data_IF_043372766474
#
_entry.id   IF_043372766474
#
_cell.length_a   1.000
_cell.length_b   1.000
_cell.length_c   1.000
_cell.angle_alpha   90.00
_cell.angle_beta   90.00
_cell.angle_gamma   90.00
#
_symmetry.space_group_name_H-M   'P 1'
#
loop_
_entity.id
_entity.type
_entity.pdbx_description
1 polymer ?
#
# COMPACT_ATOMS: atom_id res chain seq x y z
N UNK A 1 6.85 -47.60 -15.70
CA UNK A 1 6.31 -45.92 -15.66
C UNK A 1 6.67 -45.04 -14.34
N UNK A 2 7.30 -44.12 -15.43
CA UNK A 2 7.96 -43.17 -14.21
C UNK A 2 6.90 -42.53 -13.58
N UNK A 3 7.12 -42.93 -12.37
CA UNK A 3 6.26 -42.24 -10.90
C UNK A 3 6.08 -40.67 -11.16
N UNK A 4 5.04 -40.30 -11.44
CA UNK A 4 4.98 -38.59 -10.60
C UNK A 4 5.01 -38.75 -9.53
N UNK A 5 6.08 -37.63 -8.81
CA UNK A 5 6.00 -37.48 -7.41
C UNK A 5 5.64 -36.21 -7.69
N UNK A 6 4.70 -35.44 -6.73
CA UNK A 6 4.92 -34.08 -6.21
C UNK A 6 5.95 -33.42 -5.82
N UNK A 7 6.77 -32.77 -6.20
CA UNK A 7 7.75 -31.80 -5.65
C UNK A 7 7.26 -31.09 -4.62
N UNK A 8 7.26 -31.52 -3.74
CA UNK A 8 6.54 -30.85 -1.97
C UNK A 8 8.10 -29.88 -1.65
N UNK A 9 8.45 -28.72 -2.14
CA UNK A 9 9.02 -27.48 -1.00
C UNK A 9 8.59 -27.49 0.03
N UNK A 10 9.45 -28.18 1.05
CA UNK A 10 8.96 -27.50 2.95
C UNK A 10 9.25 -26.37 3.68
N UNK A 11 9.88 -25.52 2.38
CA UNK A 11 10.19 -24.42 2.65
C UNK A 11 9.26 -23.38 2.30
N UNK A 12 8.03 -24.01 1.05
CA UNK A 12 7.28 -23.48 0.84
C UNK A 12 5.63 -23.48 1.92
N UNK A 13 6.11 -24.86 2.84
CA UNK A 13 4.66 -24.80 3.77
C UNK A 13 4.75 -23.98 5.20
N UNK A 14 4.14 -23.22 5.12
CA UNK A 14 3.86 -22.31 6.44
C UNK A 14 2.94 -23.10 7.61
N UNK A 15 3.10 -22.96 8.53
CA UNK A 15 2.24 -23.48 9.86
C UNK A 15 2.62 -22.30 10.89
N UNK A 16 1.95 -21.23 10.77
CA UNK A 16 2.00 -19.98 11.89
C UNK A 16 1.11 -19.20 11.83
N UNK A 17 0.84 -18.83 13.68
CA UNK A 17 -0.09 -17.59 13.78
C UNK A 17 -0.24 -16.72 12.55
N UNK A 18 -1.31 -15.97 12.71
CA UNK A 18 -1.02 -14.68 12.42
C UNK A 18 -1.53 -13.52 12.99
N UNK A 19 -0.62 -12.37 12.78
CA UNK A 19 -1.10 -10.81 13.58
C UNK A 19 -2.20 -10.09 12.54
N UNK A 20 -3.17 -9.69 13.11
CA UNK A 20 -4.04 -8.81 12.74
C UNK A 20 -4.26 -7.68 12.62
N UNK A 21 -4.00 -7.37 12.16
CA UNK A 21 -4.04 -5.40 12.23
C UNK A 21 -5.20 -4.75 11.41
N UNK A 22 -5.82 -3.76 11.80
CA UNK A 22 -7.21 -3.20 11.48
C UNK A 22 -6.78 -1.75 11.58
N UNK A 23 -6.93 -0.92 10.21
CA UNK A 23 -7.04 0.49 10.45
C UNK A 23 -5.54 1.45 11.17
N UNK A 24 -4.52 0.34 10.87
CA UNK A 24 -3.00 0.62 11.36
C UNK A 24 -3.33 0.30 12.49
N UNK A 25 -3.80 -0.27 13.46
CA UNK A 25 -3.70 -1.34 14.91
C UNK A 25 -3.76 -2.20 15.25
N UNK A 26 -2.83 -3.18 15.88
CA UNK A 26 -2.52 -4.62 15.68
C UNK A 26 -4.13 -5.09 16.79
N UNK A 27 -4.31 -5.58 16.27
CA UNK A 27 -5.91 -6.34 17.19
C UNK A 27 -5.28 -7.73 18.30
N UNK A 28 -4.32 -8.21 17.72
CA UNK A 28 -3.23 -8.98 18.78
C UNK A 28 -2.93 -10.23 17.72
N UNK A 29 -2.71 -11.49 18.98
CA UNK A 29 -2.83 -12.81 18.09
C UNK A 29 -3.66 -13.62 17.90
N UNK A 30 -4.05 -14.13 16.89
CA UNK A 30 -5.22 -15.40 16.50
C UNK A 30 -4.92 -16.33 17.16
N UNK A 31 -5.93 -16.98 17.40
CA UNK A 31 -5.79 -18.39 18.51
C UNK A 31 -6.76 -19.11 17.47
N UNK A 32 -6.23 -20.17 17.00
CA UNK A 32 -7.13 -21.50 15.89
C UNK A 32 -6.62 -20.19 14.52
N UNK A 33 -7.59 -20.96 13.61
CA UNK A 33 -7.68 -20.82 12.05
C UNK A 33 -7.77 -19.51 11.72
N UNK A 34 -7.07 -18.86 10.78
CA UNK A 34 -7.60 -17.64 9.79
C UNK A 34 -7.96 -17.88 8.31
N UNK A 35 -9.37 -17.75 8.02
CA UNK A 35 -9.73 -18.44 6.66
C UNK A 35 -10.07 -17.37 5.93
N UNK A 36 -9.47 -17.45 4.84
CA UNK A 36 -9.74 -16.34 3.36
C UNK A 36 -10.35 -16.86 2.51
N UNK A 37 -11.36 -16.29 2.12
CA UNK A 37 -12.14 -16.72 1.08
C UNK A 37 -12.51 -16.15 0.09
N UNK A 38 -11.54 -16.24 -0.94
CA UNK A 38 -11.96 -15.31 -2.41
C UNK A 38 -12.65 -16.13 -3.39
N UNK A 39 -13.50 -15.39 -3.66
CA UNK A 39 -14.93 -15.67 -4.40
C UNK A 39 -15.13 -15.13 -5.60
N UNK A 40 -15.02 -15.77 -6.98
CA UNK A 40 -15.27 -14.85 -8.20
C UNK A 40 -16.71 -15.48 -8.34
N UNK A 41 -17.53 -14.09 -9.05
CA UNK A 41 -19.02 -13.97 -8.71
C UNK A 41 -18.57 -14.14 -10.56
N UNK A 42 -19.69 -15.39 -11.23
CA UNK A 42 -19.90 -15.26 -12.73
C UNK A 42 -21.28 -15.34 -13.27
N UNK A 43 -21.60 -14.32 -13.99
CA UNK A 43 -22.73 -14.24 -14.53
C UNK A 43 -22.37 -15.24 -15.78
N UNK A 44 -23.71 -15.77 -15.78
CA UNK A 44 -24.16 -17.05 -17.51
C UNK A 44 -24.43 -15.91 -18.07
N UNK A 45 -23.87 -16.12 -19.55
CA UNK A 45 -23.91 -15.87 -20.99
C UNK A 45 -25.00 -17.10 -21.48
N UNK A 46 -25.79 -17.03 -22.01
CA UNK A 46 -27.03 -17.69 -22.24
C UNK A 46 -27.19 -17.29 -23.75
N UNK A 47 -27.40 -17.91 -24.92
CA UNK A 47 -27.75 -17.44 -26.21
C UNK A 47 -29.11 -17.98 -26.57
N UNK A 48 -29.94 -17.50 -27.21
CA UNK A 48 -31.49 -18.31 -27.59
C UNK A 48 -31.24 -19.19 -28.41
N UNK A 49 -30.65 -19.12 -29.62
CA UNK A 49 -30.11 -20.13 -30.50
C UNK A 49 -29.51 -21.54 -30.16
N UNK A 50 -29.58 -21.90 -29.01
CA UNK A 50 -28.63 -22.83 -28.56
C UNK A 50 -29.93 -23.52 -27.23
N UNK A 51 -30.55 -23.16 -26.79
CA UNK A 51 -31.58 -23.35 -25.81
C UNK A 51 -31.07 -22.81 -24.59
N UNK A 52 -31.60 -23.31 -22.97
CA UNK A 52 -30.71 -22.79 -21.81
C UNK A 52 -29.41 -23.12 -21.67
N UNK A 53 -28.65 -23.63 -22.42
CA UNK A 53 -27.15 -23.77 -21.97
C UNK A 53 -26.45 -22.77 -22.15
N UNK A 54 -25.35 -23.01 -21.51
CA UNK A 54 -24.67 -21.47 -20.88
C UNK A 54 -23.48 -21.80 -21.87
N UNK A 55 -23.78 -20.91 -22.58
CA UNK A 55 -22.51 -20.45 -23.71
C UNK A 55 -21.20 -20.06 -23.26
N UNK A 56 -21.08 -19.26 -22.19
CA UNK A 56 -19.85 -18.28 -21.07
C UNK A 56 -19.67 -18.35 -20.31
N UNK A 57 -19.12 -17.99 -19.24
CA UNK A 57 -19.36 -17.76 -17.89
C UNK A 57 -18.46 -16.36 -17.58
N UNK A 58 -18.69 -15.22 -17.73
CA UNK A 58 -17.60 -13.98 -17.08
C UNK A 58 -18.00 -13.43 -16.23
N UNK A 59 -16.88 -13.17 -15.41
CA UNK A 59 -16.98 -12.41 -13.63
C UNK A 59 -17.33 -11.77 -13.94
N UNK A 60 -18.55 -11.29 -13.20
CA UNK A 60 -19.57 -10.55 -13.00
C UNK A 60 -19.03 -9.80 -11.37
N UNK A 61 -18.09 -10.22 -10.54
CA UNK A 61 -17.60 -9.33 -9.37
C UNK A 61 -16.86 -9.96 -8.59
N UNK A 62 -15.85 -10.13 -7.89
CA UNK A 62 -15.15 -10.42 -6.56
C UNK A 62 -15.53 -10.10 -5.35
N UNK A 63 -15.74 -11.15 -4.65
CA UNK A 63 -16.38 -11.24 -3.19
C UNK A 63 -14.69 -12.01 -2.45
N UNK A 64 -14.48 -10.97 -1.09
CA UNK A 64 -13.44 -11.43 -0.43
C UNK A 64 -14.32 -11.33 0.88
N UNK A 65 -13.92 -12.77 1.56
CA UNK A 65 -14.36 -12.50 2.82
C UNK A 65 -13.30 -12.74 3.31
N UNK A 66 -13.21 -12.56 5.05
CA UNK A 66 -11.84 -13.16 6.19
C UNK A 66 -12.91 -13.36 7.26
N UNK A 67 -12.44 -14.39 7.70
CA UNK A 67 -12.57 -14.83 9.15
C UNK A 67 -11.22 -15.13 10.30
N UNK A 68 -11.69 -14.24 11.23
CA UNK A 68 -10.46 -14.00 12.23
C UNK A 68 -11.31 -14.16 13.68
N UNK A 69 -10.26 -15.24 14.26
CA UNK A 69 -10.75 -15.94 15.82
C UNK A 69 -9.34 -14.61 16.86
N UNK A 70 -9.87 -14.46 16.98
CA UNK A 70 -9.60 -13.37 18.36
C UNK A 70 -8.97 -13.80 19.45
N UNK A 71 -7.93 -13.85 20.31
CA UNK A 71 -7.66 -14.64 21.37
C UNK A 71 -8.18 -13.84 22.64
N UNK A 72 -8.11 -12.30 22.72
CA UNK A 72 -7.66 -11.15 23.45
C UNK A 72 -9.09 -10.74 24.24
N UNK A 73 -10.09 -11.50 24.32
CA UNK A 73 -11.30 -11.16 24.18
C UNK A 73 -12.15 -10.26 25.47
N UNK A 74 -10.96 -10.13 26.25
CA UNK A 74 -11.54 -9.42 27.67
C UNK A 74 -11.38 -7.59 27.45
N UNK A 75 -10.38 -7.87 25.72
CA UNK A 75 -9.78 -6.22 26.25
C UNK A 75 -10.63 -5.17 25.30
N UNK A 76 -11.68 -4.66 25.95
CA UNK A 76 -12.66 -4.06 25.34
C UNK A 76 -11.65 -2.44 24.52
N UNK A 77 -10.90 -2.19 24.32
CA UNK A 77 -10.44 -1.36 23.64
C UNK A 77 -10.30 -2.31 22.26
N UNK A 78 -9.87 -3.42 22.17
CA UNK A 78 -9.84 -4.04 20.57
C UNK A 78 -11.03 -4.20 20.18
N UNK A 79 -11.94 -4.40 21.02
CA UNK A 79 -13.28 -4.73 20.47
C UNK A 79 -13.84 -3.18 20.06
N UNK A 80 -13.55 -1.96 20.51
CA UNK A 80 -14.05 -0.79 19.94
C UNK A 80 -13.84 -0.56 18.75
N UNK A 81 -11.72 -1.26 18.52
CA UNK A 81 -11.86 -1.00 17.07
C UNK A 81 -11.98 -2.30 16.34
N UNK A 82 -12.01 -3.26 16.77
CA UNK A 82 -12.61 -4.35 15.54
C UNK A 82 -14.21 -4.10 15.30
N UNK A 83 -14.68 -3.45 16.04
CA UNK A 83 -16.11 -3.01 15.50
C UNK A 83 -16.16 -0.93 15.72
N UNK A 84 -16.43 -0.58 14.59
CA UNK A 84 -15.94 1.02 14.64
C UNK A 84 -17.52 1.90 14.77
N UNK A 85 -18.22 1.07 14.73
CA UNK A 85 -19.99 1.22 15.28
C UNK A 85 -20.40 1.49 16.51
N UNK A 86 -19.54 0.73 17.36
CA UNK A 86 -19.82 -0.34 18.85
C UNK A 86 -19.32 1.27 19.67
N UNK A 87 -19.84 1.43 21.15
CA UNK A 87 -19.40 2.93 21.68
C UNK A 87 -18.80 2.26 22.91
N UNK A 88 -17.64 2.70 22.98
CA UNK A 88 -16.65 2.35 24.69
C UNK A 88 -17.66 3.41 25.66
N UNK A 89 -18.02 2.66 26.99
CA UNK A 89 -18.44 3.56 27.61
C UNK A 89 -17.70 3.32 29.05
N UNK A 90 -16.92 4.33 29.51
CA UNK A 90 -16.10 4.22 30.91
C UNK A 90 -16.80 5.05 32.01
N UNK A 91 -16.50 4.22 33.18
CA UNK A 91 -16.70 4.50 34.14
C UNK A 91 -16.38 4.39 35.55
N UNK A 92 -15.11 5.05 35.61
CA UNK A 92 -13.73 4.71 36.50
C UNK A 92 -12.87 4.26 35.80
N UNK A 93 -12.32 2.83 36.56
CA UNK A 93 -12.12 1.96 36.01
C UNK A 93 -12.39 0.21 35.32
N UNK A 94 -13.83 0.78 34.98
CA UNK A 94 -14.57 -0.18 34.67
C UNK A 94 -14.93 0.18 33.11
N UNK A 95 -14.87 -0.24 31.79
CA UNK A 95 -14.79 -0.33 30.84
C UNK A 95 -16.30 -1.22 30.74
N UNK A 96 -17.29 -0.83 29.33
CA UNK A 96 -18.29 -1.61 28.76
C UNK A 96 -18.68 -1.01 27.19
N UNK A 97 -19.09 -2.16 26.74
CA UNK A 97 -19.13 -1.88 25.02
C UNK A 97 -20.72 -2.15 24.91
N UNK A 98 -21.06 -0.79 24.05
CA UNK A 98 -22.46 -0.90 23.80
C UNK A 98 -22.18 -0.62 22.43
N UNK A 99 -23.27 -1.84 21.71
CA UNK A 99 -23.59 -1.71 20.10
C UNK A 99 -24.73 -1.14 20.24
N UNK A 100 -24.95 0.04 19.52
CA UNK A 100 -25.85 1.10 19.20
C UNK A 100 -26.67 0.64 17.57
N UNK A 101 -27.74 0.75 17.00
CA UNK A 101 -28.17 1.04 15.82
C UNK A 101 -28.27 2.24 15.40
N UNK A 102 -27.12 1.69 14.35
CA UNK A 102 -27.35 2.95 13.28
C UNK A 102 -27.46 3.14 12.24
N UNK A 103 -29.11 3.12 12.23
CA UNK A 103 -30.16 2.91 11.13
C UNK A 103 -29.27 4.26 10.05
N UNK A 104 -28.99 3.55 8.66
CA UNK A 104 -27.95 4.68 7.54
C UNK A 104 -27.13 5.07 7.81
N UNK A 105 -25.96 3.72 8.26
CA UNK A 105 -24.63 4.26 7.94
C UNK A 105 -24.30 3.27 6.98
N UNK A 106 -23.34 3.85 6.36
CA UNK A 106 -22.63 3.14 5.19
C UNK A 106 -21.84 2.23 5.93
N UNK A 107 -21.59 1.29 5.80
CA UNK A 107 -20.68 0.13 5.95
C UNK A 107 -19.42 0.69 5.16
N UNK A 108 -19.16 1.30 3.86
CA UNK A 108 -18.11 1.43 3.00
C UNK A 108 -17.34 2.45 3.39
N UNK A 109 -18.08 3.60 4.20
CA UNK A 109 -17.20 4.50 4.46
C UNK A 109 -16.58 4.85 5.74
N UNK A 110 -17.14 3.44 6.60
CA UNK A 110 -16.04 2.78 7.80
C UNK A 110 -15.29 2.15 7.53
N UNK A 111 -15.16 1.28 6.52
CA UNK A 111 -14.38 0.29 6.08
C UNK A 111 -12.74 0.76 6.49
N UNK A 112 -11.83 -0.19 6.89
CA UNK A 112 -10.20 0.24 7.11
C UNK A 112 -9.60 -1.06 6.30
N UNK A 113 -8.29 -0.71 6.62
CA UNK A 113 -7.87 -1.91 5.67
C UNK A 113 -6.95 -2.78 7.14
N UNK A 114 -7.18 -4.27 6.47
CA UNK A 114 -6.80 -5.44 7.31
C UNK A 114 -5.73 -6.00 6.48
N UNK A 115 -5.09 -6.33 7.34
CA UNK A 115 -3.57 -6.42 7.31
C UNK A 115 -3.51 -7.67 8.06
N UNK A 116 -3.01 -8.95 7.42
CA UNK A 116 -2.63 -9.99 8.12
C UNK A 116 -1.29 -10.50 7.65
N UNK A 117 -0.40 -10.47 8.94
CA UNK A 117 0.93 -10.80 8.58
C UNK A 117 1.62 -12.25 9.26
N UNK A 118 1.91 -13.04 8.98
CA UNK A 118 2.68 -14.15 9.64
C UNK A 118 3.80 -14.22 10.60
N UNK A 119 3.30 -14.68 11.77
CA UNK A 119 4.68 -14.42 12.53
C UNK A 119 5.84 -14.97 12.45
N UNK A 120 5.94 -16.16 11.81
CA UNK A 120 7.05 -16.34 11.09
C UNK A 120 8.05 -15.63 10.20
N UNK A 121 7.39 -14.34 9.81
CA UNK A 121 8.01 -13.11 9.47
C UNK A 121 8.71 -12.28 10.25
N UNK A 122 9.78 -11.66 10.22
CA UNK A 122 10.32 -10.40 10.50
C UNK A 122 9.30 -9.48 10.30
N UNK A 123 8.93 -8.24 11.24
CA UNK A 123 8.00 -7.35 10.94
C UNK A 123 8.18 -6.72 9.61
N UNK A 124 9.33 -6.78 9.09
CA UNK A 124 10.00 -5.75 8.27
C UNK A 124 10.00 -6.73 6.54
N UNK A 125 9.63 -8.21 6.70
CA UNK A 125 9.15 -9.05 5.74
C UNK A 125 7.92 -8.66 5.49
N UNK A 126 7.28 -8.02 4.48
CA UNK A 126 5.72 -8.33 4.01
C UNK A 126 5.78 -9.32 3.15
N UNK A 127 6.55 -9.74 2.52
CA UNK A 127 6.46 -10.81 1.67
C UNK A 127 5.19 -12.13 1.38
N UNK A 128 4.39 -12.30 2.89
CA UNK A 128 3.47 -12.94 3.33
C UNK A 128 2.33 -12.14 3.51
N UNK A 129 2.02 -10.87 3.50
CA UNK A 129 0.99 -10.36 4.39
C UNK A 129 0.05 -9.95 3.29
N UNK A 130 -1.37 -10.16 3.64
CA UNK A 130 -2.53 -9.94 2.85
C UNK A 130 -3.11 -8.93 3.77
N UNK A 131 -3.01 -7.96 2.41
CA UNK A 131 -3.52 -6.55 2.71
C UNK A 131 -5.05 -6.52 1.36
N UNK A 132 -6.14 -6.29 2.58
CA UNK A 132 -7.12 -5.96 2.23
C UNK A 132 -7.56 -4.36 2.39
N UNK A 133 -7.99 -3.56 1.32
CA UNK A 133 -7.94 -2.07 1.47
C UNK A 133 -9.14 -1.54 1.91
N UNK A 134 -10.08 -2.13 1.80
CA UNK A 134 -11.38 -1.70 2.63
C UNK A 134 -11.86 -2.85 3.18
N UNK A 135 -12.46 -3.31 4.44
CA UNK A 135 -12.42 -4.36 5.51
C UNK A 135 -13.51 -3.83 6.58
N UNK A 136 -14.81 -4.44 6.21
CA UNK A 136 -15.56 -4.01 7.52
C UNK A 136 -16.04 -5.33 8.48
N UNK A 137 -16.07 -5.00 9.74
CA UNK A 137 -17.03 -6.65 10.43
C UNK A 137 -18.58 -6.45 10.05
N UNK A 138 -18.77 -7.73 9.77
CA UNK A 138 -20.24 -8.77 9.27
C UNK A 138 -21.26 -8.89 10.36
N UNK A 139 -22.12 -9.10 10.05
CA UNK A 139 -23.27 -8.99 11.47
C UNK A 139 -23.37 -10.23 12.26
N UNK A 140 -22.13 -11.02 11.67
CA UNK A 140 -21.97 -12.46 12.58
C UNK A 140 -20.68 -12.99 13.16
N UNK A 141 -20.64 -11.51 14.38
CA UNK A 141 -19.42 -11.90 14.93
C UNK A 141 -19.78 -12.83 16.35
N UNK A 142 -19.53 -13.72 16.23
CA UNK A 142 -19.79 -14.78 18.03
C UNK A 142 -18.85 -14.79 19.03
N UNK A 143 -18.91 -14.76 20.37
CA UNK A 143 -18.19 -15.38 21.16
C UNK A 143 -18.46 -16.33 21.62
N UNK A 144 -17.00 -17.22 22.01
CA UNK A 144 -17.55 -18.76 22.86
C UNK A 144 -16.67 -18.69 23.48
N UNK A 145 -17.22 -19.19 24.73
CA UNK A 145 -16.30 -19.62 26.15
C UNK A 145 -16.89 -20.83 26.34
N UNK A 146 -16.04 -21.51 26.95
CA UNK A 146 -15.87 -23.36 27.11
C UNK A 146 -15.07 -23.15 28.32
N UNK A 147 -15.85 -24.39 29.33
CA UNK A 147 -14.46 -24.80 30.43
C UNK A 147 -13.49 -25.27 30.12
N UNK A 148 -13.34 -25.87 28.81
CA UNK A 148 -11.87 -26.18 28.57
C UNK A 148 -11.03 -25.31 27.65
N UNK A 149 -12.09 -24.38 26.80
CA UNK A 149 -11.15 -23.73 25.41
C UNK A 149 -11.21 -22.57 25.75
N UNK A 150 -9.90 -21.73 25.78
CA UNK A 150 -9.98 -20.59 26.11
C UNK A 150 -10.64 -19.41 25.07
N UNK A 151 -11.72 -18.27 25.82
CA UNK A 151 -12.41 -17.99 25.14
C UNK A 151 -11.57 -17.27 23.96
N UNK A 152 -12.75 -17.41 22.67
CA UNK A 152 -12.60 -16.84 21.04
C UNK A 152 -13.18 -15.82 20.74
N UNK A 153 -13.11 -14.36 20.19
CA UNK A 153 -14.01 -13.76 19.27
C UNK A 153 -13.76 -13.72 18.07
N UNK A 154 -14.92 -14.77 17.42
CA UNK A 154 -14.81 -14.55 15.62
C UNK A 154 -15.61 -13.58 15.10
N UNK A 155 -14.80 -13.25 14.57
CA UNK A 155 -15.54 -11.81 13.39
C UNK A 155 -14.94 -12.34 12.20
N UNK A 156 -15.63 -12.45 11.24
CA UNK A 156 -16.40 -12.54 10.27
C UNK A 156 -15.76 -11.02 8.90
N UNK A 157 -15.43 -10.39 8.09
CA UNK A 157 -15.16 -9.26 7.47
C UNK A 157 -15.13 -9.53 5.92
N UNK A 158 -16.00 -8.63 5.79
CA UNK A 158 -16.74 -7.97 4.42
C UNK A 158 -15.53 -7.14 3.56
N UNK A 159 -14.99 -7.27 2.47
CA UNK A 159 -13.79 -6.48 1.94
C UNK A 159 -14.54 -5.97 0.62
N UNK A 160 -14.76 -4.63 0.42
CA UNK A 160 -15.56 -3.74 -0.84
C UNK A 160 -14.12 -3.48 -1.43
N UNK A 161 -14.40 -3.01 -2.89
CA UNK A 161 -13.34 -2.45 -3.70
C UNK A 161 -13.22 -0.89 -3.22
N UNK A 162 -11.41 -0.46 -3.17
CA UNK A 162 -11.07 0.47 -2.80
C UNK A 162 -11.24 1.79 -4.67
N UNK A 163 -12.72 2.39 -4.35
CA UNK A 163 -13.02 3.47 -5.60
C UNK A 163 -11.21 4.62 -5.88
N UNK A 164 -11.11 4.89 -4.68
CA UNK A 164 -9.95 5.77 -4.46
C UNK A 164 -9.00 5.64 -4.94
N UNK A 165 -8.60 4.56 -5.54
CA UNK A 165 -7.52 3.94 -6.56
C UNK A 165 -7.69 3.06 -7.58
N UNK A 166 -7.11 3.53 -8.95
CA UNK A 166 -7.61 3.00 -10.30
C UNK A 166 -6.68 1.76 -10.19
N UNK A 167 -8.37 1.04 -10.74
CA UNK A 167 -8.05 -0.55 -10.83
C UNK A 167 -8.43 -1.34 -9.69
N UNK A 168 -9.40 -0.45 -8.72
CA UNK A 168 -10.25 -1.11 -8.06
C UNK A 168 -9.93 -2.05 -6.79
N UNK A 169 -8.66 -2.26 -6.27
CA UNK A 169 -8.21 -3.31 -5.44
C UNK A 169 -8.86 -3.81 -4.37
N UNK A 170 -9.09 -4.73 -4.25
CA UNK A 170 -9.40 -5.28 -3.29
C UNK A 170 -8.79 -6.38 -1.90
N UNK A 171 -7.98 -7.15 -3.00
CA UNK A 171 -6.70 -7.73 -2.34
C UNK A 171 -5.34 -7.21 -2.78
N UNK A 172 -4.40 -7.77 -1.62
CA UNK A 172 -3.07 -7.67 -2.52
C UNK A 172 -2.01 -8.63 -1.22
N UNK A 173 -1.80 -9.51 -2.10
CA UNK A 173 -1.09 -10.77 -1.18
C UNK A 173 0.21 -10.33 -1.91
N UNK A 174 1.06 -10.17 -0.81
CA UNK A 174 3.36 -9.76 -0.86
C UNK A 174 3.26 -8.56 -0.68
N UNK A 175 4.75 -8.46 -0.58
CA UNK A 175 5.19 -6.87 -0.38
C UNK A 175 4.73 -5.64 -1.36
N UNK A 176 4.15 -4.90 -0.28
CA UNK A 176 3.46 -3.92 -1.30
C UNK A 176 5.02 -2.93 -1.69
N UNK A 177 6.23 -2.90 -1.80
CA UNK A 177 7.21 -2.66 -2.53
C UNK A 177 6.85 -3.01 -4.08
N UNK A 178 6.56 -4.03 -4.27
CA UNK A 178 6.19 -5.05 -5.19
C UNK A 178 5.16 -4.24 -6.19
N UNK A 179 4.06 -3.39 -5.75
CA UNK A 179 3.02 -2.56 -6.34
C UNK A 179 2.93 -1.66 -6.37
N UNK A 180 2.42 -0.88 -7.48
CA UNK A 180 2.12 0.35 -7.89
C UNK A 180 2.69 1.44 -7.13
N UNK A 181 3.79 1.50 -6.50
CA UNK A 181 4.68 3.01 -6.12
C UNK A 181 4.88 3.71 -7.34
N UNK A 182 4.29 5.03 -7.28
CA UNK A 182 4.62 5.65 -8.16
C UNK A 182 6.15 6.14 -8.12
N UNK A 183 7.10 6.23 -9.44
CA UNK A 183 7.94 7.56 -8.95
C UNK A 183 8.42 8.57 -8.25
N UNK A 184 8.99 8.73 -7.44
CA UNK A 184 9.27 9.42 -6.02
C UNK A 184 10.90 10.02 -6.46
N UNK A 185 11.01 11.40 -5.88
CA UNK A 185 12.54 12.06 -5.47
C UNK A 185 12.40 12.97 -4.60
N UNK A 186 14.08 12.50 -4.40
CA UNK A 186 14.17 12.91 -3.13
C UNK A 186 14.54 14.19 -3.04
N UNK A 187 14.86 15.41 -2.41
CA UNK A 187 15.41 16.83 -1.78
C UNK A 187 16.51 17.08 -2.84
N UNK A 188 16.42 18.36 -3.48
CA UNK A 188 17.95 18.61 -3.93
C UNK A 188 18.69 18.60 -2.96
N UNK A 189 20.08 18.00 -2.91
CA UNK A 189 21.20 18.42 -1.61
C UNK A 189 21.84 19.51 -2.69
N UNK A 190 22.51 20.55 -2.48
CA UNK A 190 23.43 21.13 -2.88
C UNK A 190 24.96 20.73 -2.32
N UNK A 191 26.49 21.04 -3.20
CA UNK A 191 26.89 20.54 -3.12
C UNK A 191 27.87 21.51 -2.27
N UNK A 192 29.05 21.55 -2.86
CA UNK A 192 30.14 23.04 -2.27
C UNK A 192 29.72 24.02 -2.83
N UNK A 193 28.94 24.33 -3.07
CA UNK A 193 28.88 25.84 -4.05
C UNK A 193 29.31 26.58 -3.43
N UNK A 194 29.71 27.58 -4.90
CA UNK A 194 29.56 29.04 -4.30
C UNK A 194 28.71 30.18 -3.83
N UNK A 195 27.35 29.81 -5.08
CA UNK A 195 26.05 30.53 -5.42
C UNK A 195 25.40 29.70 -3.76
N UNK A 196 24.15 30.71 -3.56
CA UNK A 196 23.26 30.51 -2.66
C UNK A 196 21.79 30.00 -3.04
N UNK A 197 21.77 29.72 -4.56
CA UNK A 197 20.19 29.56 -5.10
C UNK A 197 19.78 27.82 -4.65
N UNK A 198 18.56 27.74 -5.11
CA UNK A 198 18.38 26.59 -5.06
C UNK A 198 17.38 25.94 -5.77
N UNK A 199 17.15 24.21 -5.68
CA UNK A 199 16.56 23.50 -6.65
C UNK A 199 14.50 23.63 -5.93
N UNK A 200 13.53 23.77 -6.77
CA UNK A 200 13.02 23.49 -6.31
C UNK A 200 11.43 23.00 -7.42
N UNK A 201 10.31 22.93 -7.25
CA UNK A 201 9.19 21.93 -7.97
C UNK A 201 9.93 20.74 -8.81
N UNK A 202 10.37 20.21 -8.04
CA UNK A 202 11.42 18.50 -8.28
C UNK A 202 9.89 17.49 -8.38
N UNK A 203 9.75 17.03 -9.45
CA UNK A 203 8.63 16.51 -10.75
C UNK A 203 9.97 14.92 -10.81
N UNK A 204 8.98 14.16 -10.87
CA UNK A 204 8.97 12.63 -11.79
C UNK A 204 7.84 11.98 -12.25
N UNK A 205 8.21 11.36 -13.38
CA UNK A 205 7.77 10.86 -14.36
C UNK A 205 7.80 9.42 -14.58
N UNK A 206 6.33 8.46 -13.76
CA UNK A 206 6.76 7.20 -13.44
C UNK A 206 6.55 6.06 -14.49
N UNK A 207 6.68 7.17 -15.78
CA UNK A 207 6.79 6.10 -17.17
C UNK A 207 8.58 5.84 -17.22
N UNK A 208 9.52 6.65 -16.77
CA UNK A 208 10.45 6.41 -17.61
C UNK A 208 11.53 6.84 -16.22
N UNK A 209 11.51 7.43 -15.19
CA UNK A 209 12.28 7.43 -14.00
C UNK A 209 13.02 6.39 -13.66
N UNK A 210 14.29 6.75 -13.46
CA UNK A 210 14.86 5.45 -13.47
C UNK A 210 15.13 5.12 -11.61
N UNK A 211 15.32 4.41 -11.05
CA UNK A 211 16.35 4.20 -9.79
C UNK A 211 17.80 5.04 -9.72
N UNK A 212 18.22 6.35 -9.28
CA UNK A 212 19.51 6.81 -9.46
C UNK A 212 19.80 7.87 -9.24
N UNK A 213 20.74 8.45 -8.85
CA UNK A 213 21.15 9.94 -8.75
C UNK A 213 21.36 10.61 -10.14
N UNK A 214 20.62 12.07 -9.98
CA UNK A 214 20.20 13.16 -11.29
C UNK A 214 21.56 14.06 -10.51
N UNK A 215 22.45 14.05 -11.04
CA UNK A 215 23.69 15.01 -11.05
C UNK A 215 23.83 16.70 -11.57
N UNK A 216 23.15 17.30 -10.95
CA UNK A 216 23.30 18.76 -11.90
C UNK A 216 24.71 19.84 -11.92
N UNK A 217 25.43 19.76 -13.09
CA UNK A 217 26.38 20.63 -12.49
C UNK A 217 26.44 21.89 -13.31
N UNK A 218 26.59 23.04 -12.92
CA UNK A 218 26.85 24.27 -13.79
C UNK A 218 28.13 24.45 -14.73
N UNK A 219 27.73 24.63 -15.78
CA UNK A 219 29.00 24.52 -16.69
C UNK A 219 29.00 26.27 -17.74
N UNK A 220 28.23 26.72 -17.52
CA UNK A 220 28.47 28.49 -17.54
C UNK A 220 27.43 29.41 -17.06
N UNK A 221 27.88 30.62 -16.83
CA UNK A 221 27.33 31.92 -16.06
C UNK A 221 27.64 32.67 -17.67
N UNK A 222 26.49 32.94 -18.51
CA UNK A 222 27.13 34.10 -19.08
C UNK A 222 26.81 35.58 -18.78
N UNK A 223 26.04 35.74 -17.84
CA UNK A 223 25.63 36.80 -16.67
C UNK A 223 24.86 36.96 -15.34
N UNK A 224 25.37 37.56 -14.77
CA UNK A 224 24.58 37.45 -13.24
C UNK A 224 23.05 37.26 -13.49
N UNK A 225 23.01 36.41 -12.19
CA UNK A 225 21.45 35.58 -12.18
C UNK A 225 20.77 34.72 -14.01
N UNK A 226 22.26 34.42 -14.13
CA UNK A 226 22.12 32.96 -15.54
C UNK A 226 23.30 32.66 -15.42
N UNK A 227 22.77 31.40 -14.93
CA UNK A 227 23.50 30.08 -14.93
C UNK A 227 23.03 29.16 -15.82
N UNK A 228 24.27 28.15 -16.75
CA UNK A 228 23.40 26.93 -17.55
C UNK A 228 24.26 25.96 -16.73
N UNK A 229 23.17 24.96 -17.10
CA UNK A 229 23.56 23.58 -15.90
C UNK A 229 23.46 22.04 -16.48
N UNK A 230 24.42 21.62 -16.54
CA UNK A 230 24.11 20.10 -17.33
C UNK A 230 23.56 19.60 -16.26
N UNK A 231 22.30 18.53 -16.97
CA UNK A 231 21.80 17.29 -16.34
C UNK A 231 22.02 15.99 -16.25
N UNK A 232 22.72 15.34 -15.48
CA UNK A 232 23.01 13.74 -16.13
C UNK A 232 22.64 13.19 -14.76
N UNK A 233 22.44 11.81 -15.35
CA UNK A 233 21.46 10.95 -14.99
C UNK A 233 23.12 9.64 -14.63
N UNK A 234 23.29 8.93 -13.58
CA UNK A 234 24.33 7.81 -13.22
C UNK A 234 23.89 6.25 -14.27
N UNK A 235 22.80 6.87 -14.13
CA UNK A 235 22.11 5.32 -15.06
C UNK A 235 21.57 6.02 -16.71
N UNK A 236 20.93 7.13 -16.63
CA UNK A 236 20.02 7.57 -17.75
C UNK A 236 21.16 7.95 -18.54
N UNK A 237 22.26 8.62 -17.95
CA UNK A 237 23.27 9.37 -18.65
C UNK A 237 23.17 11.00 -18.89
N UNK A 238 22.98 11.22 -19.86
CA UNK A 238 22.97 13.08 -19.94
C UNK A 238 21.62 13.24 -20.37
N UNK A 239 20.72 13.98 -19.57
CA UNK A 239 19.42 14.58 -19.99
C UNK A 239 18.71 15.57 -20.39
N UNK A 240 19.90 16.58 -20.49
CA UNK A 240 19.97 17.75 -20.78
C UNK A 240 20.40 19.07 -20.63
N UNK A 241 20.23 20.26 -21.02
CA UNK A 241 20.86 21.66 -20.55
C UNK A 241 19.98 21.87 -19.57
N UNK A 242 19.78 22.82 -18.26
CA UNK A 242 19.23 23.38 -18.19
C UNK A 242 19.74 24.67 -17.69
N UNK A 243 18.63 26.03 -17.62
CA UNK A 243 19.00 27.29 -17.37
C UNK A 243 17.99 27.88 -15.80
N UNK A 244 18.76 28.64 -15.34
CA UNK A 244 18.23 28.84 -13.76
C UNK A 244 17.27 30.07 -14.09
N UNK A 245 16.26 30.38 -13.85
CA UNK A 245 14.77 30.68 -13.57
C UNK A 245 14.07 30.32 -14.40
N UNK A 246 14.53 28.98 -15.24
CA UNK A 246 13.81 28.54 -16.51
C UNK A 246 13.58 27.23 -16.06
N UNK A 247 11.96 26.90 -16.15
CA UNK A 247 11.59 25.39 -15.84
C UNK A 247 12.73 24.11 -16.88
N UNK A 248 13.11 23.26 -16.05
CA UNK A 248 13.42 22.28 -16.66
C UNK A 248 12.86 21.03 -16.75
N UNK A 249 12.39 20.59 -17.79
CA UNK A 249 12.00 19.13 -18.01
C UNK A 249 12.34 18.06 -18.96
N UNK A 250 12.72 16.95 -18.72
CA UNK A 250 13.55 15.61 -19.43
C UNK A 250 11.58 14.63 -19.19
N UNK A 251 12.44 13.53 -19.85
CA UNK A 251 11.26 12.41 -19.65
C UNK A 251 11.30 11.84 -18.21
N UNK A 252 12.22 11.98 -17.66
CA UNK A 252 12.74 11.47 -16.36
C UNK A 252 12.27 12.46 -15.25
N UNK A 253 12.98 14.20 -15.27
CA UNK A 253 12.47 14.66 -13.88
C UNK A 253 12.30 16.01 -14.65
N UNK A 254 11.68 16.60 -14.14
CA UNK A 254 11.42 17.95 -14.26
C UNK A 254 11.75 18.88 -12.73
N UNK A 255 12.19 20.22 -12.99
CA UNK A 255 12.72 21.14 -11.63
C UNK A 255 12.85 22.79 -11.88
N UNK A 256 13.05 23.50 -11.36
CA UNK A 256 13.49 24.68 -11.49
C UNK A 256 14.55 25.12 -10.30
N UNK A 257 15.68 25.69 -11.03
CA UNK A 257 16.86 26.40 -10.51
C UNK A 257 16.81 27.88 -10.01
N UNK A 258 16.69 28.31 -9.10
CA UNK A 258 16.90 29.34 -9.02
C UNK A 258 18.27 30.17 -8.16
N UNK A 259 18.62 31.05 -8.61
CA UNK A 259 20.08 31.86 -8.85
C UNK A 259 20.35 32.27 -7.03
N UNK A 260 18.72 32.54 -6.32
CA UNK A 260 19.66 33.18 -4.94
C UNK A 260 20.09 34.66 -5.00
N UNK A 261 21.03 34.94 -3.94
CA UNK A 261 21.45 36.90 -3.89
C UNK A 261 22.89 36.40 -4.26
N UNK A 262 23.52 35.45 -4.50
CA UNK A 262 24.98 35.30 -4.79
C UNK A 262 24.98 34.25 -5.62
N UNK A 263 25.26 34.88 -6.88
CA UNK A 263 25.63 34.22 -8.37
C UNK A 263 26.29 32.95 -8.24
N UNK A 264 25.65 31.75 -9.07
CA UNK A 264 26.11 30.26 -9.09
C UNK A 264 27.78 30.49 -9.66
N UNK A 265 28.52 29.83 -9.75
CA UNK A 265 29.95 29.93 -10.73
C UNK A 265 30.04 28.49 -11.46
N UNK A 266 30.99 27.92 -12.36
CA UNK A 266 31.22 26.90 -12.96
C UNK A 266 31.43 26.15 -11.96
N UNK A 267 31.03 24.52 -11.98
CA UNK A 267 31.22 23.51 -10.99
C UNK A 267 30.70 23.33 -9.65
N UNK A 268 29.54 24.41 -9.67
CA UNK A 268 28.58 24.53 -8.47
C UNK A 268 27.83 23.14 -9.08
N UNK A 269 27.18 22.52 -8.00
CA UNK A 269 26.62 21.44 -8.70
C UNK A 269 24.99 21.01 -7.33
N UNK A 270 24.48 19.90 -7.48
CA UNK A 270 23.22 19.72 -6.73
C UNK A 270 23.04 18.33 -7.20
N UNK A 271 22.42 17.54 -6.56
CA UNK A 271 22.19 15.93 -6.53
C UNK A 271 20.69 15.85 -5.79
N UNK A 272 20.09 14.89 -6.92
CA UNK A 272 18.72 14.34 -6.13
C UNK A 272 18.39 12.90 -6.55
N UNK A 273 18.27 12.50 -5.50
CA UNK A 273 17.93 11.10 -5.20
C UNK A 273 16.60 10.63 -6.35
N UNK A 274 16.51 9.56 -7.65
CA UNK A 274 15.49 9.43 -7.67
C UNK A 274 14.78 8.17 -7.64
N UNK A 275 13.67 7.29 -7.35
CA UNK A 275 13.20 6.38 -7.44
C UNK A 275 12.39 5.66 -8.52
N UNK A 276 12.69 4.37 -9.13
CA UNK A 276 11.75 4.34 -10.12
C UNK A 276 10.60 4.10 -9.65
N UNK A 277 9.34 3.50 -10.16
CA UNK A 277 8.03 3.55 -10.22
C UNK A 277 7.82 1.88 -10.53
N UNK A 278 7.36 1.15 -9.65
CA UNK A 278 6.93 -0.31 -10.08
C UNK A 278 5.48 -0.49 -9.73
N UNK A 279 5.15 -0.10 -10.99
CA UNK A 279 4.21 -1.03 -12.34
C UNK A 279 4.29 -2.57 -12.13
N UNK A 280 3.44 -3.17 -11.85
CA UNK A 280 3.50 -4.44 -12.12
C UNK A 280 1.59 -4.78 -12.99
#
# INVERSE_FOLDING_TARGET
>A
MPNSNANVNTQKLDLTPMRVTYGGVDLGGTLSNVTINIKYDKAELKMDQTGTTIVDKRISGLIVTVETELAQVQDKATWKKAFPTANLVTSGGNQAIVFQNQLGTSDYDNSQPLILHPLNKANADLSGDYKFYKAYPNEESSIVYGPTEQARLKVSWNVYPDVGVTGYPQLFIGDPAIGLIAASAGSPTPGSNTGNGTVTSVAVFSGYTLTETITLTCVGVPGANQSTWSVTGSVSGPLGIATAGVGFASNEIAFLINDGTTDFVINDSFTIATTAANYV
#
